data_IF_164707417237
#
_entry.id   IF_164707417237
#
_cell.length_a   1.000
_cell.length_b   1.000
_cell.length_c   1.000
_cell.angle_alpha   90.00
_cell.angle_beta   90.00
_cell.angle_gamma   90.00
#
_symmetry.space_group_name_H-M   'P 1'
#
loop_
_entity.id
_entity.type
_entity.pdbx_description
1 polymer ?
#
# COMPACT_ATOMS: atom_id res chain seq x y z
N UNK A 1 -2.91 -13.09 -31.50
CA UNK A 1 -2.55 -13.09 -30.64
C UNK A 1 -1.55 -12.16 -30.73
N UNK A 2 -1.37 -10.13 -30.43
CA UNK A 2 -1.40 -9.97 -28.75
C UNK A 2 -2.71 -8.54 -29.19
N UNK A 3 -3.64 -8.04 -28.61
CA UNK A 3 -4.25 -7.21 -28.78
C UNK A 3 -3.26 -6.50 -27.65
N UNK A 4 -2.48 -5.98 -27.27
CA UNK A 4 -1.63 -5.18 -26.29
C UNK A 4 -2.39 -4.03 -25.46
N UNK A 5 -2.56 -4.29 -24.28
CA UNK A 5 -3.38 -3.40 -23.53
C UNK A 5 -3.07 -1.70 -23.18
N UNK A 6 -2.57 -1.04 -24.38
CA UNK A 6 -2.27 0.56 -24.61
C UNK A 6 -3.49 1.30 -24.72
N UNK A 7 -4.84 0.91 -24.20
CA UNK A 7 -5.78 1.83 -24.13
C UNK A 7 -6.89 1.81 -23.25
N UNK A 8 -6.56 2.23 -21.76
CA UNK A 8 -6.66 2.49 -20.81
C UNK A 8 -7.10 4.03 -19.95
N UNK A 9 -5.82 4.57 -20.56
CA UNK A 9 -5.91 5.87 -19.49
C UNK A 9 -5.90 7.13 -20.78
N UNK A 10 -6.01 6.84 -21.76
CA UNK A 10 -6.27 8.10 -22.98
C UNK A 10 -8.16 8.23 -23.25
N UNK A 11 -8.74 8.60 -22.60
CA UNK A 11 -9.65 9.59 -23.93
C UNK A 11 -10.72 10.42 -22.34
N UNK A 12 -10.36 12.06 -22.30
CA UNK A 12 -11.59 12.74 -22.29
C UNK A 12 -11.13 14.10 -22.06
N UNK A 13 -11.13 14.59 -23.11
CA UNK A 13 -11.16 16.53 -22.98
C UNK A 13 -12.52 16.73 -23.24
N UNK A 14 -12.88 17.18 -22.44
CA UNK A 14 -13.76 18.30 -22.10
C UNK A 14 -14.59 18.59 -20.86
N UNK A 15 -13.46 19.79 -20.12
CA UNK A 15 -14.46 20.90 -19.31
C UNK A 15 -14.88 20.03 -18.41
N UNK A 16 -14.65 19.57 -16.75
CA UNK A 16 -15.23 20.05 -15.39
C UNK A 16 -13.95 19.16 -14.60
N UNK A 17 -13.98 19.58 -13.60
CA UNK A 17 -13.18 19.52 -12.41
C UNK A 17 -12.30 18.19 -12.75
N UNK A 18 -10.69 18.11 -13.19
CA UNK A 18 -9.82 17.02 -13.22
C UNK A 18 -9.59 16.28 -11.98
N UNK A 19 -10.55 15.46 -11.14
CA UNK A 19 -10.12 14.47 -10.75
C UNK A 19 -9.09 13.44 -11.57
N UNK A 20 -7.82 13.88 -11.06
CA UNK A 20 -7.21 12.88 -12.03
C UNK A 20 -7.61 11.37 -10.98
N UNK A 21 -7.51 10.45 -11.53
CA UNK A 21 -7.82 8.84 -11.30
C UNK A 21 -6.13 8.97 -11.45
N UNK A 22 -5.84 9.03 -10.00
CA UNK A 22 -4.09 9.10 -9.97
C UNK A 22 -4.18 7.26 -9.80
N UNK A 23 -4.10 6.29 -10.73
CA UNK A 23 -3.57 4.80 -10.82
C UNK A 23 -2.25 5.06 -9.61
N UNK A 24 -2.37 4.07 -8.80
CA UNK A 24 -1.29 3.99 -7.80
C UNK A 24 -0.47 2.82 -8.41
N UNK A 25 0.63 2.91 -8.77
CA UNK A 25 1.92 1.99 -8.85
C UNK A 25 1.68 0.40 -8.38
N UNK A 26 2.24 -0.76 -8.62
CA UNK A 26 2.00 -1.68 -8.06
C UNK A 26 3.62 -2.12 -7.14
N UNK A 27 3.68 -3.03 -6.04
CA UNK A 27 4.70 -2.99 -5.34
C UNK A 27 4.90 -4.30 -5.21
N UNK A 28 6.24 -4.52 -5.05
CA UNK A 28 7.18 -5.52 -5.10
C UNK A 28 7.38 -6.53 -3.49
N UNK A 29 7.26 -7.17 -2.88
CA UNK A 29 7.40 -7.65 -1.59
C UNK A 29 8.24 -8.56 -1.62
N UNK A 30 9.34 -8.78 -0.11
CA UNK A 30 9.93 -9.60 0.25
C UNK A 30 9.48 -11.16 0.37
N UNK A 31 8.42 -11.02 0.55
CA UNK A 31 7.47 -12.73 0.36
C UNK A 31 7.23 -13.08 -1.08
N UNK A 32 7.89 -11.99 -2.43
CA UNK A 32 7.58 -12.52 -3.81
C UNK A 32 5.98 -12.27 -4.05
N UNK A 33 5.43 -11.62 -2.98
CA UNK A 33 3.83 -11.27 -3.61
C UNK A 33 3.83 -9.70 -4.50
N UNK A 34 3.12 -9.28 -4.97
CA UNK A 34 2.99 -8.25 -5.51
C UNK A 34 1.51 -7.54 -5.27
N UNK A 35 1.95 -6.19 -4.46
CA UNK A 35 0.56 -5.77 -4.04
C UNK A 35 -0.14 -4.59 -5.30
N UNK A 36 -1.01 -5.04 -5.74
CA UNK A 36 -1.84 -4.22 -6.93
C UNK A 36 -1.98 -2.97 -6.78
N UNK A 37 -1.43 -2.32 -7.68
CA UNK A 37 -2.63 -0.77 -7.66
C UNK A 37 -3.52 -0.77 -7.71
N UNK A 38 -4.58 -1.32 -7.69
CA UNK A 38 -5.96 -1.41 -7.37
C UNK A 38 -6.65 -1.52 -5.60
N UNK A 39 -6.00 -2.55 -4.96
CA UNK A 39 -5.48 -3.15 -3.48
C UNK A 39 -5.20 -1.52 -2.93
N UNK A 40 -4.60 -0.99 -3.48
CA UNK A 40 -3.86 0.16 -2.69
C UNK A 40 -4.71 1.36 -3.13
N UNK A 41 -5.33 1.59 -4.23
CA UNK A 41 -6.63 2.61 -4.55
C UNK A 41 -7.48 2.20 -3.57
N UNK A 42 -8.18 1.29 -3.64
CA UNK A 42 -8.87 0.67 -2.72
C UNK A 42 -9.15 0.57 -0.97
N UNK A 43 -7.62 0.61 -0.58
CA UNK A 43 -7.35 1.41 0.54
C UNK A 43 -7.18 2.65 0.72
N UNK A 44 -6.92 3.28 -0.31
CA UNK A 44 -6.94 4.96 0.02
C UNK A 44 -8.62 5.37 -0.25
N UNK A 45 -9.24 4.90 -0.90
CA UNK A 45 -10.88 5.20 -0.81
C UNK A 45 -11.51 4.81 0.61
N UNK A 46 -11.00 3.88 0.98
CA UNK A 46 -11.41 3.21 2.26
C UNK A 46 -11.28 4.02 3.67
N UNK A 47 -10.63 5.23 3.44
CA UNK A 47 -10.10 5.93 4.70
C UNK A 47 -10.64 6.56 5.93
N UNK A 48 -12.15 6.45 5.98
CA UNK A 48 -12.90 7.27 6.23
C UNK A 48 -13.27 6.69 7.81
N UNK A 49 -12.33 6.60 8.32
CA UNK A 49 -11.95 5.58 9.45
C UNK A 49 -10.45 6.31 10.34
N UNK A 50 -10.47 8.21 10.03
CA UNK A 50 -9.14 8.32 10.86
C UNK A 50 -8.95 8.53 11.93
N UNK A 51 -7.74 7.36 12.77
CA UNK A 51 -7.52 7.46 14.12
C UNK A 51 -5.60 8.31 13.36
N UNK A 52 -4.88 9.36 14.03
CA UNK A 52 -4.30 9.50 13.89
C UNK A 52 -2.91 9.00 14.50
N UNK A 53 -2.02 8.53 14.01
CA UNK A 53 -1.00 7.75 13.90
C UNK A 53 -0.34 7.71 15.56
N UNK A 54 -0.94 7.43 16.68
CA UNK A 54 -0.08 8.07 17.85
C UNK A 54 1.48 6.97 17.41
N UNK A 55 2.65 7.04 18.40
CA UNK A 55 3.89 6.38 18.41
C UNK A 55 3.32 4.79 18.32
N UNK A 56 2.07 4.11 18.65
CA UNK A 56 1.91 2.93 18.30
C UNK A 56 0.97 2.34 17.24
N UNK A 57 1.23 3.20 16.07
CA UNK A 57 0.51 2.41 14.66
C UNK A 57 1.34 1.08 14.69
N UNK A 58 1.29 0.28 15.85
CA UNK A 58 1.84 -0.91 15.16
C UNK A 58 1.21 -2.04 16.59
N UNK A 59 0.80 -1.51 17.90
CA UNK A 59 0.84 -1.91 18.80
C UNK A 59 2.02 -1.62 19.70
N UNK A 60 2.47 -2.20 20.48
CA UNK A 60 3.89 -1.77 21.27
C UNK A 60 5.48 -1.60 20.32
N UNK A 61 5.31 -1.82 19.14
CA UNK A 61 6.50 -1.51 18.50
C UNK A 61 7.31 -0.44 17.54
N UNK A 62 8.12 -0.52 17.01
CA UNK A 62 9.24 0.97 17.23
C UNK A 62 8.64 0.98 15.42
N UNK A 63 7.97 1.75 15.18
CA UNK A 63 8.02 2.49 13.77
C UNK A 63 9.41 3.06 13.39
N UNK A 64 9.71 3.06 12.48
CA UNK A 64 11.13 3.71 11.52
C UNK A 64 11.09 5.30 11.80
N UNK A 65 11.80 6.00 12.41
CA UNK A 65 12.02 7.50 12.78
C UNK A 65 10.92 8.32 11.68
N UNK A 66 11.52 7.48 10.00
CA UNK A 66 11.52 8.36 9.04
C UNK A 66 9.61 8.18 8.47
N UNK A 67 8.88 7.74 9.12
CA UNK A 67 7.25 7.18 9.12
C UNK A 67 6.61 8.05 10.48
N UNK A 68 7.48 8.18 10.70
CA UNK A 68 7.21 8.97 12.31
C UNK A 68 5.94 10.48 11.60
N UNK A 69 5.00 10.87 12.41
CA UNK A 69 3.32 11.44 11.90
C UNK A 69 3.17 11.58 10.38
N UNK A 70 3.60 10.12 9.83
CA UNK A 70 2.39 9.55 8.52
C UNK A 70 1.13 8.62 9.17
N UNK A 71 0.36 8.83 8.03
CA UNK A 71 -0.93 7.71 8.29
C UNK A 71 -0.36 6.65 7.91
N UNK A 72 -0.84 5.90 8.04
CA UNK A 72 -0.97 4.20 7.72
C UNK A 72 -2.15 3.42 8.21
N UNK A 73 -2.70 2.42 7.16
CA UNK A 73 -3.76 1.21 7.24
C UNK A 73 -3.49 0.02 6.94
N UNK A 74 -3.75 -0.85 7.72
CA UNK A 74 -3.83 -1.95 6.84
C UNK A 74 -4.54 -2.29 5.54
N UNK A 75 -3.97 -3.22 4.97
CA UNK A 75 -4.34 -3.75 3.82
C UNK A 75 -4.63 -5.16 3.99
N UNK A 76 -6.23 -5.52 3.47
CA UNK A 76 -6.32 -6.88 3.01
C UNK A 76 -5.43 -7.28 1.29
N UNK A 77 -4.81 -7.98 1.15
CA UNK A 77 -3.66 -8.31 0.16
C UNK A 77 -4.37 -10.08 0.15
N UNK A 78 -4.97 -10.56 -0.82
CA UNK A 78 -5.49 -11.90 -1.03
C UNK A 78 -4.24 -12.62 -1.13
N UNK A 79 -3.29 -12.51 -1.78
CA UNK A 79 -2.39 -13.54 -2.05
C UNK A 79 -1.82 -13.99 -0.94
N UNK A 80 -1.97 -13.39 0.30
CA UNK A 80 -0.56 -13.38 1.26
C UNK A 80 -1.06 -13.66 2.71
N UNK A 81 -1.46 -14.69 3.33
CA UNK A 81 -2.12 -14.83 4.92
C UNK A 81 -0.87 -15.33 5.21
N UNK A 82 -0.32 -16.11 4.44
CA UNK A 82 0.87 -16.84 5.69
C UNK A 82 2.67 -17.42 4.30
N UNK A 83 3.40 -16.92 4.74
CA UNK A 83 5.08 -17.07 4.29
C UNK A 83 5.82 -17.99 5.35
N UNK A 84 5.90 -19.02 4.62
CA UNK A 84 6.90 -20.17 5.84
C UNK A 84 5.99 -20.64 6.89
N UNK A 85 4.77 -20.22 6.64
CA UNK A 85 3.82 -20.61 8.10
C UNK A 85 3.91 -19.60 9.09
N UNK A 86 4.71 -18.25 8.97
CA UNK A 86 4.33 -17.01 9.49
C UNK A 86 3.25 -16.05 8.82
N UNK A 87 2.13 -15.65 9.69
CA UNK A 87 0.97 -14.71 9.36
C UNK A 87 1.91 -13.68 8.88
N UNK A 88 1.62 -13.01 7.92
CA UNK A 88 1.70 -11.92 7.14
C UNK A 88 0.53 -10.89 6.75
N UNK A 89 0.48 -9.61 7.12
CA UNK A 89 -0.12 -8.54 6.78
C UNK A 89 0.52 -7.18 5.99
N UNK A 90 0.16 -6.48 5.47
CA UNK A 90 0.38 -5.18 4.69
C UNK A 90 -0.06 -3.65 5.35
N UNK A 91 0.52 -3.21 5.27
CA UNK A 91 0.56 -1.80 5.62
C UNK A 91 0.90 -0.68 4.45
N UNK A 92 -0.10 0.24 3.89
CA UNK A 92 -0.39 1.41 3.13
C UNK A 92 0.57 2.68 4.23
N UNK A 93 1.52 3.39 3.81
CA UNK A 93 1.99 4.75 4.81
C UNK A 93 1.93 5.74 3.50
N UNK A 94 1.13 5.95 3.98
CA UNK A 94 0.61 7.79 3.18
C UNK A 94 0.55 8.94 4.12
N UNK A 95 0.40 10.45 3.47
CA UNK A 95 0.76 11.87 3.80
C UNK A 95 -0.58 12.35 4.23
N UNK A 96 -1.32 13.43 4.39
CA UNK A 96 -2.35 13.81 4.95
C UNK A 96 -2.98 14.47 3.31
N UNK A 97 -1.92 14.37 2.20
CA UNK A 97 -2.60 14.92 0.51
C UNK A 97 -3.22 13.33 0.43
N UNK A 98 -3.28 12.42 1.19
CA UNK A 98 -3.16 10.24 0.46
C UNK A 98 -2.68 10.40 -0.21
N UNK A 99 -0.99 11.36 -0.55
CA UNK A 99 -0.28 10.87 -1.33
C UNK A 99 0.31 8.89 -0.83
N UNK A 100 0.63 8.28 -1.49
CA UNK A 100 1.56 7.19 -1.15
C UNK A 100 2.85 7.24 -0.82
N UNK A 101 3.51 6.69 0.44
CA UNK A 101 4.73 7.07 0.77
C UNK A 101 5.21 5.73 0.75
N UNK A 102 4.76 4.29 1.35
CA UNK A 102 5.46 3.08 0.98
C UNK A 102 4.24 2.24 1.35
N UNK A 103 4.61 1.03 1.06
CA UNK A 103 3.81 -0.39 1.39
C UNK A 103 4.68 -0.73 1.87
N UNK A 104 4.57 -1.43 3.11
CA UNK A 104 5.62 -2.34 4.50
C UNK A 104 4.93 -3.72 4.65
N UNK A 105 5.51 -4.82 4.20
CA UNK A 105 4.98 -6.19 4.72
C UNK A 105 5.75 -6.45 6.17
N UNK A 106 4.52 -7.12 6.80
CA UNK A 106 4.21 -7.03 8.36
C UNK A 106 4.81 -8.58 8.67
N UNK A 107 5.67 -9.41 9.12
CA UNK A 107 5.64 -10.22 9.45
C UNK A 107 5.55 -10.81 11.05
N UNK A 108 4.58 -11.28 11.46
CA UNK A 108 4.03 -11.70 13.04
C UNK A 108 4.20 -13.26 13.30
N UNK A 109 5.17 -12.89 14.54
CA UNK A 109 5.84 -14.07 15.13
C UNK A 109 5.52 -14.00 16.96
N UNK A 110 5.71 -15.08 17.28
CA UNK A 110 5.16 -15.45 18.64
C UNK A 110 6.37 -14.17 19.51
N UNK A 111 7.36 -13.60 19.24
CA UNK A 111 8.10 -13.07 20.03
C UNK A 111 8.04 -11.85 19.70
N UNK A 112 7.60 -11.18 18.27
CA UNK A 112 7.29 -10.16 18.39
C UNK A 112 6.83 -9.70 16.48
N UNK A 113 7.18 -8.13 16.02
CA UNK A 113 6.87 -8.23 15.03
C UNK A 113 8.19 -7.66 13.68
N UNK A 114 8.38 -8.12 12.67
CA UNK A 114 9.77 -7.40 11.60
C UNK A 114 9.12 -7.17 10.41
N UNK A 115 9.12 -5.51 9.80
CA UNK A 115 8.86 -5.13 8.92
C UNK A 115 9.60 -4.75 8.01
N UNK A 116 9.70 -5.40 6.57
CA UNK A 116 9.79 -4.51 5.36
C UNK A 116 9.51 -4.18 4.80
N UNK A 117 10.16 -2.67 3.87
CA UNK A 117 9.60 -2.59 2.90
C UNK A 117 9.50 -3.62 1.84
N UNK A 118 8.48 -2.86 0.84
CA UNK A 118 8.24 -2.91 -0.48
C UNK A 118 8.75 -2.12 -1.37
N UNK A 119 9.27 -2.83 -2.78
CA UNK A 119 9.66 -2.12 -3.82
C UNK A 119 8.73 -1.48 -4.74
N UNK A 120 8.34 -0.48 -4.85
CA UNK A 120 7.48 0.23 -6.35
C UNK A 120 8.21 -0.53 -7.11
N UNK A 121 7.32 -1.14 -8.67
CA UNK A 121 7.55 -1.44 -9.82
C UNK A 121 7.57 -0.27 -10.21
N UNK A 122 8.63 -0.32 -11.24
CA UNK A 122 8.82 1.16 -12.09
C UNK A 122 8.70 0.25 -13.55
N UNK A 123 7.42 0.18 -14.20
CA UNK A 123 7.32 0.07 -15.79
C UNK A 123 8.30 1.19 -16.37
N UNK A 124 9.29 0.53 -16.82
CA UNK A 124 10.31 1.01 -18.11
C UNK A 124 9.54 1.05 -19.39
#
# INVERSE_FOLDING_TARGET
MRTSTLLRCLFTWLVTAITTVQCQNDYHCSNNIVVKGDVIQRALNDISTDSTSTLYAAGTLYVNDVFVNRWWKEMIVPESYYVGGTDTSYRLIYDDNKFVRSIQLVYHFRLGIRISQCTEVIEE
#
